data_IF_936750776702
#
_entry.id   IF_936750776702
#
_cell.length_a   1.000
_cell.length_b   1.000
_cell.length_c   1.000
_cell.angle_alpha   90.00
_cell.angle_beta   90.00
_cell.angle_gamma   90.00
#
_symmetry.space_group_name_H-M   'P 1'
#
loop_
_entity.id
_entity.type
_entity.pdbx_description
1 polymer ?
#
# COMPACT_ATOMS: atom_id res chain seq x y z
N UNK A 1 -3.13 37.95 -41.41
CA UNK A 1 -3.56 37.85 -39.82
C UNK A 1 -4.88 36.93 -39.45
N UNK A 2 -5.75 36.73 -40.14
CA UNK A 2 -6.75 35.44 -40.07
C UNK A 2 -6.17 33.84 -40.27
N UNK A 3 -5.31 33.94 -41.44
CA UNK A 3 -5.07 32.84 -41.92
C UNK A 3 -3.64 32.00 -40.55
N UNK A 4 -2.88 32.95 -40.20
CA UNK A 4 -1.45 32.82 -39.37
C UNK A 4 -2.79 32.26 -37.45
N UNK A 5 -3.71 33.30 -37.36
CA UNK A 5 -4.33 32.78 -35.80
C UNK A 5 -5.28 31.38 -36.67
N UNK A 6 -5.66 31.20 -37.54
CA UNK A 6 -6.43 29.54 -38.33
C UNK A 6 -5.32 28.79 -37.80
N UNK A 7 -3.96 28.64 -38.94
CA UNK A 7 -2.86 27.77 -38.28
C UNK A 7 -2.61 27.50 -36.82
N UNK A 8 -2.60 28.54 -36.22
CA UNK A 8 -2.29 28.29 -34.79
C UNK A 8 -3.56 27.58 -33.96
N UNK A 9 -4.64 27.99 -33.94
CA UNK A 9 -5.84 27.12 -33.23
C UNK A 9 -5.93 25.61 -33.63
N UNK A 10 -5.16 25.59 -35.20
CA UNK A 10 -5.21 24.29 -35.60
C UNK A 10 -4.31 23.47 -35.13
N UNK A 11 -3.35 24.09 -34.65
CA UNK A 11 -1.79 23.37 -34.22
C UNK A 11 -2.25 23.21 -32.53
N UNK A 12 -2.68 23.86 -31.82
CA UNK A 12 -3.15 24.00 -30.60
C UNK A 12 -4.59 22.57 -30.16
N UNK A 13 -5.22 22.57 -31.22
CA UNK A 13 -5.90 21.60 -31.71
C UNK A 13 -5.64 20.07 -31.46
N UNK A 14 -4.58 19.54 -32.75
CA UNK A 14 -3.59 18.36 -32.63
C UNK A 14 -2.98 18.61 -31.48
N UNK A 15 -2.07 19.15 -30.65
CA UNK A 15 -1.48 18.97 -29.80
C UNK A 15 -2.13 18.75 -28.14
N UNK A 16 -3.48 19.39 -28.19
CA UNK A 16 -4.43 19.40 -27.16
C UNK A 16 -4.83 17.71 -27.54
N UNK A 17 -5.01 17.40 -28.93
CA UNK A 17 -5.90 15.43 -29.28
C UNK A 17 -4.52 14.58 -28.63
N UNK A 18 -3.08 15.72 -28.99
CA UNK A 18 -1.81 14.52 -28.53
C UNK A 18 -2.09 14.46 -27.10
N UNK A 19 -2.36 15.34 -26.20
CA UNK A 19 -2.30 15.56 -24.70
C UNK A 19 -3.17 14.99 -24.23
N UNK A 20 -4.42 14.78 -24.65
CA UNK A 20 -5.70 13.98 -24.00
C UNK A 20 -5.43 11.92 -24.28
N UNK A 21 -4.33 11.88 -25.02
CA UNK A 21 -4.05 10.07 -25.46
C UNK A 21 -2.56 9.98 -24.29
N UNK A 22 -1.44 11.05 -24.32
CA UNK A 22 -0.49 10.68 -23.16
C UNK A 22 -0.77 11.22 -21.77
N UNK A 23 -2.05 12.06 -21.22
CA UNK A 23 -1.91 12.60 -20.37
C UNK A 23 -2.09 11.27 -18.97
N UNK A 24 -1.75 11.15 -18.05
CA UNK A 24 -1.64 10.17 -17.11
C UNK A 24 -3.14 10.09 -16.50
N UNK A 25 -3.41 9.05 -16.46
CA UNK A 25 -5.40 9.26 -15.78
C UNK A 25 -4.83 8.48 -14.58
N UNK A 26 -6.12 9.03 -13.14
CA UNK A 26 -5.87 8.77 -12.22
C UNK A 26 -7.55 8.75 -12.15
N UNK A 27 -7.80 7.59 -11.17
CA UNK A 27 -9.50 7.77 -10.35
C UNK A 27 -9.56 8.83 -9.48
N UNK A 28 -8.40 9.05 -8.63
CA UNK A 28 -8.69 10.43 -7.69
C UNK A 28 -6.92 11.00 -8.03
N UNK A 29 -7.07 12.61 -7.64
CA UNK A 29 -5.95 13.15 -7.62
C UNK A 29 -5.12 12.85 -6.49
N UNK A 30 -4.01 12.78 -6.72
CA UNK A 30 -2.68 12.21 -5.72
C UNK A 30 -2.77 13.80 -5.19
N UNK A 31 -3.05 13.39 -3.44
CA UNK A 31 -3.22 14.32 -2.77
C UNK A 31 -2.73 13.55 -1.01
N UNK A 32 -1.49 14.02 -0.59
CA UNK A 32 -1.01 14.14 0.58
C UNK A 32 -2.29 14.74 1.39
N UNK A 33 -2.47 14.41 2.46
CA UNK A 33 -3.29 14.49 3.59
C UNK A 33 -2.59 14.95 4.81
N UNK A 34 -2.57 16.35 5.54
CA UNK A 34 -1.61 16.96 6.16
C UNK A 34 -1.92 16.18 7.99
N UNK A 35 -1.38 14.70 7.57
CA UNK A 35 -1.56 14.22 8.80
C UNK A 35 -1.11 12.64 8.81
N UNK A 36 -0.75 12.17 9.84
CA UNK A 36 -0.15 10.77 10.46
C UNK A 36 -0.53 9.40 10.83
N UNK A 37 -0.70 8.70 10.58
CA UNK A 37 -0.70 7.58 12.19
C UNK A 37 0.39 6.37 12.61
N UNK A 38 0.56 6.47 13.83
CA UNK A 38 1.39 6.26 14.70
C UNK A 38 0.87 4.83 15.29
N UNK A 39 0.93 3.84 14.97
CA UNK A 39 1.30 2.29 15.61
C UNK A 39 1.57 2.03 16.49
N UNK A 40 1.32 1.12 17.45
CA UNK A 40 2.24 0.52 18.59
C UNK A 40 1.23 -0.69 18.59
N UNK A 41 1.85 -2.04 19.12
CA UNK A 41 1.38 -3.37 19.47
C UNK A 41 2.00 -3.37 20.88
N UNK A 42 1.09 -4.13 21.62
CA UNK A 42 1.57 -4.56 22.75
C UNK A 42 0.54 -5.86 22.99
N UNK A 43 1.20 -7.06 22.73
CA UNK A 43 0.08 -7.96 23.03
C UNK A 43 -0.23 -8.27 24.52
N UNK A 44 -1.39 -8.82 24.58
CA UNK A 44 -2.26 -9.52 25.72
C UNK A 44 -2.29 -8.17 27.01
N UNK A 45 -2.54 -7.14 26.44
CA UNK A 45 -2.90 -5.82 27.31
C UNK A 45 -4.37 -5.37 26.39
N UNK A 46 -5.24 -4.71 27.84
CA UNK A 46 -6.27 -4.60 27.95
C UNK A 46 -6.69 -2.96 27.13
N UNK A 47 -7.53 -3.34 26.37
CA UNK A 47 -7.86 -1.77 25.86
C UNK A 47 -7.31 -0.05 26.53
N UNK A 48 -8.36 -0.56 27.87
CA UNK A 48 -7.97 0.52 29.05
C UNK A 48 -6.20 0.69 29.60
N UNK A 49 -5.43 -0.62 29.38
CA UNK A 49 -4.06 -0.69 30.03
C UNK A 49 -3.52 -0.22 28.77
N UNK A 50 -3.29 -0.51 27.52
CA UNK A 50 -3.39 0.35 25.90
C UNK A 50 -3.55 1.38 25.90
N UNK A 51 -4.56 2.40 26.21
CA UNK A 51 -4.74 3.53 26.32
C UNK A 51 -3.52 4.30 26.88
N UNK A 52 -3.60 3.96 28.28
CA UNK A 52 -2.92 4.65 29.79
C UNK A 52 -0.94 4.29 29.55
N UNK A 53 -0.31 3.25 28.74
CA UNK A 53 0.72 2.42 28.45
C UNK A 53 1.28 3.07 27.05
N UNK A 54 0.51 3.16 25.70
CA UNK A 54 0.92 3.60 24.91
C UNK A 54 0.07 5.01 24.46
N UNK A 55 -1.13 4.91 24.18
CA UNK A 55 -1.84 6.04 24.07
C UNK A 55 -1.36 7.39 23.85
N UNK A 56 -1.38 7.32 25.82
CA UNK A 56 -0.86 8.66 26.24
C UNK A 56 0.19 9.28 26.33
N UNK A 57 1.46 8.75 26.40
CA UNK A 57 2.73 9.00 26.19
C UNK A 57 2.69 9.47 24.54
N UNK A 58 2.00 8.69 23.85
CA UNK A 58 2.43 9.48 22.12
C UNK A 58 1.72 10.23 22.13
N UNK A 59 0.53 10.46 22.46
CA UNK A 59 -0.50 11.76 22.47
C UNK A 59 0.08 13.23 23.09
N UNK A 60 0.95 12.75 24.27
CA UNK A 60 1.57 14.10 25.18
C UNK A 60 2.74 14.34 24.52
N UNK A 61 3.24 13.36 23.46
CA UNK A 61 4.79 14.10 22.65
C UNK A 61 4.14 14.57 21.53
N UNK A 62 2.91 14.24 20.73
CA UNK A 62 2.95 14.76 19.50
C UNK A 62 1.85 15.87 19.47
N UNK A 63 1.26 16.02 20.67
CA UNK A 63 0.51 17.52 20.86
C UNK A 63 1.70 19.20 21.08
N UNK A 64 3.09 18.61 21.28
CA UNK A 64 3.84 19.26 20.96
C UNK A 64 4.53 19.69 19.83
N UNK A 65 4.01 19.42 18.82
CA UNK A 65 4.60 19.31 17.17
C UNK A 65 4.05 20.53 16.85
N UNK A 66 4.51 20.98 16.56
CA UNK A 66 4.01 23.09 15.78
C UNK A 66 2.71 22.40 14.42
N UNK A 67 1.59 23.47 14.78
CA UNK A 67 0.48 23.01 13.30
C UNK A 67 -0.08 21.92 13.37
N UNK A 68 -0.03 21.36 14.76
CA UNK A 68 -1.01 20.02 15.28
C UNK A 68 -2.29 20.70 15.34
N UNK A 69 -3.38 20.44 14.74
CA UNK A 69 -4.74 20.49 14.77
C UNK A 69 -5.38 19.70 15.93
N UNK A 70 -5.28 18.58 15.52
CA UNK A 70 -5.54 17.33 16.30
C UNK A 70 -5.27 16.17 16.68
N UNK A 71 -5.00 15.26 17.73
CA UNK A 71 -4.80 13.59 18.23
C UNK A 71 -5.88 13.34 18.22
N UNK A 72 -6.07 12.34 17.71
CA UNK A 72 -7.01 11.23 18.46
C UNK A 72 -6.07 10.06 18.52
N UNK A 73 -6.11 9.42 19.02
CA UNK A 73 -6.13 7.88 19.75
C UNK A 73 -7.35 7.12 19.38
N UNK A 74 -7.28 5.55 19.29
CA UNK A 74 -7.95 4.08 19.26
C UNK A 74 -7.17 3.13 19.96
N UNK A 75 -7.49 2.69 21.21
CA UNK A 75 -6.96 1.50 22.09
C UNK A 75 -7.94 0.29 21.66
N UNK A 76 -6.98 -0.92 21.14
CA UNK A 76 -7.85 -1.60 21.32
C UNK A 76 -6.72 -3.23 22.38
N UNK A 77 -7.58 -4.53 22.42
CA UNK A 77 -6.73 -5.23 23.07
C UNK A 77 -5.48 -5.45 22.17
N UNK A 78 -3.91 -5.23 22.92
CA UNK A 78 -2.74 -5.50 22.33
C UNK A 78 -2.17 -4.28 21.05
N UNK A 79 -3.09 -3.49 21.11
CA UNK A 79 -2.75 -2.38 19.88
C UNK A 79 -3.72 -0.97 20.04
N UNK A 80 -2.74 -0.14 19.84
CA UNK A 80 -3.18 1.09 19.74
C UNK A 80 -2.79 2.00 18.39
N UNK A 81 -3.46 2.82 17.63
CA UNK A 81 -3.16 3.57 16.60
C UNK A 81 -3.45 5.00 17.58
N UNK A 82 -2.86 6.01 16.86
CA UNK A 82 -2.42 7.37 17.65
C UNK A 82 -3.09 8.01 15.97
N UNK A 83 -3.45 9.00 15.55
CA UNK A 83 -3.60 9.82 14.42
C UNK A 83 -3.29 11.44 14.73
N UNK A 84 -2.58 11.56 13.88
CA UNK A 84 -1.79 13.53 13.96
C UNK A 84 -2.17 14.29 13.03
N UNK A 85 -3.32 14.94 12.68
CA UNK A 85 -4.14 16.18 11.61
C UNK A 85 -3.09 17.56 12.23
N UNK A 86 -2.61 17.80 11.11
CA UNK A 86 -1.54 19.13 10.39
C UNK A 86 -2.61 19.74 10.07
N UNK A 87 -2.08 21.49 10.74
CA UNK A 87 -3.16 22.33 9.80
C UNK A 87 -2.38 22.34 8.07
N UNK A 88 -3.70 23.03 7.04
CA UNK A 88 -3.36 22.56 5.73
C UNK A 88 -1.95 23.50 5.29
N UNK A 89 -1.74 24.46 5.93
CA UNK A 89 -0.62 25.57 5.52
C UNK A 89 0.76 25.01 6.14
N UNK A 90 0.87 23.49 6.49
CA UNK A 90 2.06 23.28 7.04
C UNK A 90 2.83 22.72 6.12
N UNK A 91 4.39 22.92 5.95
CA UNK A 91 5.18 21.76 5.85
C UNK A 91 5.27 20.51 6.20
N UNK A 92 4.45 19.71 5.37
CA UNK A 92 4.45 18.54 5.96
C UNK A 92 5.17 17.68 5.91
N UNK A 93 6.23 17.76 5.20
CA UNK A 93 7.73 17.41 5.31
C UNK A 93 8.46 17.46 6.48
N UNK A 94 8.42 18.66 6.94
CA UNK A 94 8.53 18.86 8.31
C UNK A 94 8.24 18.03 9.32
N UNK A 95 6.53 18.35 9.11
CA UNK A 95 5.75 18.18 10.42
C UNK A 95 5.79 16.58 10.36
N UNK A 96 5.95 15.64 9.87
CA UNK A 96 6.15 14.44 9.47
C UNK A 96 7.58 13.73 9.95
N UNK A 97 8.69 15.03 9.80
CA UNK A 97 10.02 14.71 10.43
C UNK A 97 9.70 15.07 12.01
N UNK A 98 9.31 16.13 12.14
CA UNK A 98 8.87 16.31 13.75
C UNK A 98 8.36 15.29 14.87
N UNK A 99 7.38 14.13 13.58
CA UNK A 99 6.26 13.44 13.83
C UNK A 99 7.22 12.04 14.44
N UNK A 100 8.17 12.11 13.49
CA UNK A 100 9.24 10.96 13.89
C UNK A 100 10.04 10.66 15.02
N UNK A 101 10.63 12.26 15.38
CA UNK A 101 11.48 12.78 16.40
C UNK A 101 10.83 12.69 17.68
N UNK A 102 9.47 13.14 18.01
CA UNK A 102 8.81 13.02 18.62
C UNK A 102 8.40 11.37 19.37
N UNK A 103 8.27 10.88 18.13
CA UNK A 103 7.74 9.46 18.49
C UNK A 103 8.79 8.30 19.08
N UNK A 104 9.97 9.08 18.47
CA UNK A 104 11.65 8.64 19.29
C UNK A 104 11.66 8.68 20.60
N UNK A 105 11.22 9.79 20.66
CA UNK A 105 11.84 10.22 21.79
C UNK A 105 10.34 9.52 23.33
N UNK A 106 9.08 9.44 22.58
CA UNK A 106 8.72 8.69 23.56
C UNK A 106 8.60 7.14 24.10
N UNK A 107 9.42 6.96 23.12
CA UNK A 107 9.88 5.14 23.09
C UNK A 107 10.40 5.03 24.40
N UNK A 108 11.01 5.64 24.56
CA UNK A 108 11.27 5.70 26.14
C UNK A 108 10.60 5.89 27.34
N UNK A 109 9.75 6.30 27.16
CA UNK A 109 8.08 5.95 27.99
C UNK A 109 6.95 4.84 28.10
N UNK A 110 7.37 4.17 26.69
CA UNK A 110 6.91 3.03 25.98
C UNK A 110 7.36 1.63 27.02
N UNK A 111 6.10 0.70 27.36
CA UNK A 111 6.97 -0.27 27.73
C UNK A 111 7.67 -1.14 27.41
N UNK A 112 9.05 -1.57 27.67
CA UNK A 112 10.12 -2.41 26.99
C UNK A 112 9.26 -3.59 25.92
N UNK A 113 8.29 -4.38 26.40
CA UNK A 113 7.94 -5.33 25.56
C UNK A 113 7.34 -4.76 24.79
N UNK A 114 6.99 -3.62 24.64
CA UNK A 114 5.87 -3.02 23.78
C UNK A 114 6.69 -2.97 21.78
N UNK A 115 5.59 -3.41 20.51
CA UNK A 115 6.45 -3.47 19.63
C UNK A 115 7.08 -1.84 19.43
N UNK A 116 7.65 -1.93 18.11
CA UNK A 116 8.58 -0.35 17.69
C UNK A 116 7.35 0.54 17.05
N UNK A 117 6.87 1.54 17.58
CA UNK A 117 6.07 2.29 16.85
C UNK A 117 6.39 2.37 15.22
N UNK A 118 5.38 2.08 14.66
CA UNK A 118 5.44 2.52 13.19
C UNK A 118 4.93 3.81 13.17
N UNK A 119 5.40 4.48 12.04
CA UNK A 119 4.20 5.56 11.10
C UNK A 119 4.00 5.76 10.15
N UNK A 120 3.26 5.73 9.90
CA UNK A 120 2.20 6.20 8.52
C UNK A 120 1.85 7.49 8.29
N UNK A 121 2.19 7.38 6.68
CA UNK A 121 1.44 9.01 6.06
C UNK A 121 -0.08 8.82 5.49
N UNK A 122 -0.61 9.54 5.85
CA UNK A 122 -2.24 9.78 4.76
C UNK A 122 -1.71 10.27 3.52
N UNK A 123 -1.83 9.48 2.07
CA UNK A 123 -1.90 9.48 1.06
C UNK A 123 -2.66 8.89 0.35
N UNK A 124 -3.18 8.78 -0.73
CA UNK A 124 -4.47 8.50 -2.00
C UNK A 124 -3.17 7.71 -2.82
N UNK A 125 -2.13 7.85 -2.43
CA UNK A 125 -1.28 7.09 -3.38
C UNK A 125 -1.03 5.61 -2.65
N UNK A 126 -1.70 4.82 -1.62
CA UNK A 126 -1.30 3.64 -0.71
C UNK A 126 -2.59 3.41 -1.08
N UNK A 127 -3.73 3.84 -1.63
CA UNK A 127 -4.59 2.98 -2.41
C UNK A 127 -4.50 2.04 -3.16
N UNK A 128 -4.82 1.09 -2.81
CA UNK A 128 -4.73 -0.13 -3.95
C UNK A 128 -5.72 0.03 -5.50
N UNK A 129 -5.43 0.16 -6.36
CA UNK A 129 -5.62 0.46 -7.87
C UNK A 129 -6.25 -0.79 -8.35
N UNK A 130 -5.49 -2.09 -7.76
CA UNK A 130 -6.09 -3.61 -8.52
C UNK A 130 -5.65 -4.60 -6.99
N UNK A 131 -6.67 -5.29 -6.98
CA UNK A 131 -6.49 -6.50 -6.11
C UNK A 131 -6.98 -7.77 -6.59
N UNK A 132 -5.99 -8.42 -6.70
CA UNK A 132 -5.71 -10.24 -6.97
C UNK A 132 -5.51 -10.83 -5.84
N UNK A 133 -6.74 -11.48 -6.50
CA UNK A 133 -6.64 -12.85 -5.25
C UNK A 133 -6.07 -14.37 -6.21
N UNK A 134 -5.66 -15.18 -5.41
CA UNK A 134 -5.31 -16.17 -5.73
C UNK A 134 -5.54 -17.41 -4.81
N UNK A 135 -6.32 -18.24 -5.18
CA UNK A 135 -6.97 -19.44 -4.78
C UNK A 135 -7.07 -20.54 -5.07
N UNK A 136 -6.49 -21.90 -3.98
CA UNK A 136 -6.87 -23.20 -4.40
C UNK A 136 -7.47 -24.28 -3.37
N UNK A 137 -8.20 -24.97 -3.74
CA UNK A 137 -8.87 -26.00 -2.87
C UNK A 137 -8.34 -27.48 -2.89
N UNK A 138 -6.74 -27.14 -3.76
CA UNK A 138 -6.16 -28.60 -3.73
C UNK A 138 -4.86 -28.92 -3.18
N UNK A 139 -4.60 -27.28 -3.21
CA UNK A 139 -2.92 -27.41 -3.00
C UNK A 139 -2.50 -27.28 -1.66
N UNK A 140 -1.89 -27.86 -0.41
CA UNK A 140 -1.29 -26.69 0.69
C UNK A 140 -1.05 -25.47 0.59
N UNK A 141 -1.37 -25.08 1.92
CA UNK A 141 -1.86 -23.29 2.27
C UNK A 141 -0.35 -23.14 1.92
N UNK A 142 0.99 -23.82 2.18
CA UNK A 142 2.49 -23.23 2.33
C UNK A 142 2.93 -23.20 0.92
N UNK A 143 2.36 -24.08 -0.46
CA UNK A 143 2.75 -23.58 -2.00
C UNK A 143 1.82 -22.74 -2.52
N UNK A 144 0.85 -22.34 -1.68
CA UNK A 144 0.06 -21.42 -2.60
C UNK A 144 0.38 -20.17 -2.22
N UNK A 145 1.14 -19.79 -0.50
CA UNK A 145 1.77 -18.99 -0.35
C UNK A 145 2.62 -18.55 -1.12
N UNK A 146 3.67 -19.70 -1.24
CA UNK A 146 5.02 -19.28 -2.29
C UNK A 146 4.63 -18.90 -3.11
N UNK A 147 3.87 -19.38 -4.19
CA UNK A 147 3.29 -18.99 -5.60
C UNK A 147 2.67 -17.73 -5.83
N UNK A 148 2.23 -17.11 -4.63
CA UNK A 148 1.50 -15.73 -4.14
C UNK A 148 2.66 -14.92 -3.90
N UNK A 149 3.44 -15.22 -3.49
CA UNK A 149 4.58 -14.55 -3.34
C UNK A 149 5.59 -14.60 -4.02
N UNK A 150 5.60 -15.14 -5.40
CA UNK A 150 6.38 -15.31 -6.87
C UNK A 150 6.12 -14.51 -7.45
N UNK A 151 4.48 -14.15 -7.37
CA UNK A 151 3.53 -13.67 -8.13
C UNK A 151 3.76 -11.99 -8.36
N UNK A 152 3.98 -11.88 -6.49
CA UNK A 152 3.88 -10.62 -5.58
C UNK A 152 4.94 -9.72 -6.69
N UNK A 153 6.37 -11.01 -6.25
CA UNK A 153 8.02 -10.00 -7.07
C UNK A 153 8.00 -10.27 -8.17
N UNK A 154 7.22 -10.59 -9.08
CA UNK A 154 7.28 -10.50 -10.80
C UNK A 154 6.17 -9.45 -10.91
N UNK A 155 5.30 -8.92 -9.93
CA UNK A 155 4.56 -7.39 -9.86
C UNK A 155 5.35 -6.58 -9.85
N UNK A 156 5.87 -6.42 -9.10
CA UNK A 156 6.79 -5.60 -8.36
C UNK A 156 8.15 -5.18 -9.02
N UNK A 157 8.42 -5.99 -10.22
CA UNK A 157 9.13 -5.87 -11.22
C UNK A 157 9.11 -4.48 -11.90
N UNK A 158 7.51 -4.41 -11.86
CA UNK A 158 7.26 -3.50 -13.45
C UNK A 158 7.41 -1.79 -12.66
N UNK A 159 8.16 -1.30 -13.83
CA UNK A 159 8.26 -0.08 -13.40
C UNK A 159 7.37 0.93 -12.98
N UNK A 160 5.83 0.65 -12.83
CA UNK A 160 4.65 1.60 -12.93
C UNK A 160 3.78 0.76 -11.58
N UNK A 161 4.45 0.24 -11.07
CA UNK A 161 4.18 -0.18 -9.58
C UNK A 161 5.06 -0.07 -8.46
N UNK A 162 4.17 0.76 -7.93
CA UNK A 162 5.00 1.60 -6.28
C UNK A 162 5.36 0.03 -5.46
N UNK A 163 4.08 -0.39 -5.37
CA UNK A 163 4.23 -1.72 -3.99
C UNK A 163 3.28 -2.52 -4.22
N UNK A 164 3.45 -4.58 -4.05
CA UNK A 164 2.23 -5.04 -3.67
C UNK A 164 2.63 -5.60 -2.65
N UNK A 165 1.33 -5.22 -1.96
CA UNK A 165 1.33 -6.24 -0.50
C UNK A 165 -0.02 -6.97 -0.78
N UNK A 166 0.83 -8.44 0.18
CA UNK A 166 0.34 -9.58 0.22
C UNK A 166 -0.12 -9.72 1.58
N UNK A 167 -1.60 -10.07 1.77
CA UNK A 167 -2.97 -10.22 2.77
C UNK A 167 -3.11 -11.81 2.46
N UNK A 168 -3.42 -12.09 3.99
CA UNK A 168 -3.83 -12.95 4.36
C UNK A 168 -2.91 -14.14 4.10
N UNK A 169 -1.95 -13.82 4.32
CA UNK A 169 -0.52 -14.73 3.91
C UNK A 169 -0.43 -14.87 6.00
N UNK A 170 -0.67 -16.26 6.13
CA UNK A 170 -0.26 -16.64 7.94
C UNK A 170 1.52 -16.47 8.46
N UNK A 171 1.89 -15.76 9.29
CA UNK A 171 3.32 -16.12 9.89
C UNK A 171 3.38 -17.35 10.09
N UNK A 172 4.42 -18.25 9.73
CA UNK A 172 5.48 -18.75 9.89
C UNK A 172 5.96 -19.29 11.33
N UNK A 173 5.77 -19.95 11.97
CA UNK A 173 6.20 -20.61 13.20
C UNK A 173 6.52 -21.92 12.94
N UNK A 174 7.79 -21.71 14.21
CA UNK A 174 8.22 -23.53 14.04
C UNK A 174 7.35 -23.77 15.38
N UNK A 175 6.83 -24.73 16.04
CA UNK A 175 6.17 -25.34 16.80
C UNK A 175 7.10 -26.54 17.69
N UNK A 176 7.58 -26.28 19.02
CA UNK A 176 7.75 -27.23 19.53
C UNK A 176 6.59 -27.91 20.42
N UNK A 177 6.14 -28.98 20.33
CA UNK A 177 5.22 -29.49 20.95
C UNK A 177 6.18 -30.94 22.01
N UNK A 178 6.17 -30.05 23.25
CA UNK A 178 7.57 -30.83 24.25
C UNK A 178 6.28 -32.33 24.92
N UNK A 179 6.96 -32.91 25.16
CA UNK A 179 6.76 -34.38 25.80
C UNK A 179 6.99 -34.30 27.32
N UNK A 180 6.11 -34.22 28.22
CA UNK A 180 6.11 -34.10 29.75
C UNK A 180 6.68 -35.31 30.33
N UNK A 181 6.97 -36.47 29.54
CA UNK A 181 7.44 -37.88 29.59
C UNK A 181 8.45 -37.95 29.47
N UNK A 182 9.22 -37.22 28.32
CA UNK A 182 9.93 -37.67 28.35
C UNK A 182 11.38 -36.71 29.18
N UNK A 183 10.73 -35.21 29.23
CA UNK A 183 11.28 -33.94 29.91
C UNK A 183 12.19 -34.62 31.40
N UNK A 184 10.90 -35.57 32.00
CA UNK A 184 10.54 -36.19 32.98
C UNK A 184 12.04 -37.31 33.38
N UNK A 185 12.01 -37.77 32.24
CA UNK A 185 13.11 -39.30 31.92
C UNK A 185 14.57 -38.52 31.96
N UNK A 186 14.24 -37.84 31.19
CA UNK A 186 16.09 -37.08 31.12
C UNK A 186 16.61 -36.02 31.58
N UNK A 187 15.37 -35.75 33.33
CA UNK A 187 15.70 -34.89 34.47
C UNK A 187 15.85 -33.60 33.82
N UNK A 188 15.00 -33.27 32.68
CA UNK A 188 14.97 -31.43 32.39
C UNK A 188 13.59 -30.80 32.93
N UNK A 189 13.83 -29.49 33.54
CA UNK A 189 12.80 -29.24 34.01
C UNK A 189 12.34 -27.89 32.97
N UNK A 190 11.26 -27.87 32.72
CA UNK A 190 10.81 -26.50 31.59
C UNK A 190 11.40 -25.45 31.63
N UNK A 191 11.74 -25.00 32.74
CA UNK A 191 12.69 -23.70 32.84
C UNK A 191 14.25 -23.80 32.21
N UNK A 192 14.65 -24.94 32.42
CA UNK A 192 16.46 -25.57 31.48
C UNK A 192 15.99 -25.46 30.45
N UNK A 193 14.67 -25.68 29.61
CA UNK A 193 14.50 -25.80 27.80
C UNK A 193 14.09 -24.54 27.72
N UNK A 194 13.47 -23.87 28.32
CA UNK A 194 13.53 -22.06 27.74
C UNK A 194 14.51 -21.67 27.94
N UNK A 195 15.36 -21.43 28.88
CA UNK A 195 16.54 -21.03 28.78
C UNK A 195 17.79 -21.37 27.82
N UNK A 196 17.55 -22.61 28.07
CA UNK A 196 18.24 -23.63 26.40
C UNK A 196 17.75 -22.78 25.23
N UNK A 197 16.76 -22.60 24.93
CA UNK A 197 16.36 -21.85 23.54
C UNK A 197 16.63 -20.81 24.00
N UNK A 198 16.08 -19.91 24.81
CA UNK A 198 16.38 -18.84 24.20
C UNK A 198 18.09 -18.06 24.38
N UNK A 199 19.00 -18.46 24.87
CA UNK A 199 19.96 -18.14 24.93
C UNK A 199 20.92 -18.45 23.91
N UNK A 200 20.41 -19.85 23.10
CA UNK A 200 20.98 -19.88 21.78
C UNK A 200 20.43 -19.62 20.73
N UNK A 201 18.97 -18.54 21.04
CA UNK A 201 18.53 -17.52 19.59
C UNK A 201 18.99 -16.10 19.94
N UNK A 202 20.13 -16.35 19.80
CA UNK A 202 20.88 -14.45 20.26
C UNK A 202 22.48 -14.17 19.35
N UNK A 203 22.15 -13.43 18.59
CA UNK A 203 23.48 -13.23 18.10
C UNK A 203 24.65 -12.60 18.96
N UNK A 204 25.61 -13.01 19.20
CA UNK A 204 26.79 -12.82 20.22
C UNK A 204 27.98 -12.62 18.91
N UNK A 205 28.25 -11.03 18.95
CA UNK A 205 28.75 -10.38 18.56
C UNK A 205 30.13 -10.67 19.41
N UNK A 206 31.05 -11.33 18.63
CA UNK A 206 32.74 -11.37 19.51
C UNK A 206 33.34 -10.61 19.12
N UNK A 207 33.60 -9.77 18.39
CA UNK A 207 34.27 -8.74 18.37
C UNK A 207 35.38 -9.03 16.93
N UNK A 208 36.08 -8.32 16.88
CA UNK A 208 37.29 -8.19 15.41
C UNK A 208 38.60 -8.83 16.52
N UNK A 209 39.07 -10.12 15.68
CA UNK A 209 40.65 -10.07 15.89
C UNK A 209 41.20 -9.80 15.15
N UNK A 210 42.60 -8.99 15.31
CA UNK A 210 43.54 -8.38 14.74
C UNK A 210 44.60 -9.49 14.73
N UNK A 211 44.95 -10.17 13.28
CA UNK A 211 46.16 -10.77 13.40
C UNK A 211 47.37 -10.17 12.70
N UNK A 212 47.44 -9.24 12.64
CA UNK A 212 48.60 -8.51 11.91
C UNK A 212 48.67 -8.63 10.41
N UNK A 213 47.98 -9.56 9.63
CA UNK A 213 47.50 -9.69 8.62
C UNK A 213 46.30 -9.56 7.81
N UNK A 214 45.41 -9.26 9.28
CA UNK A 214 43.67 -8.70 8.74
C UNK A 214 43.07 -8.53 10.08
N UNK A 215 42.01 -7.91 9.35
CA UNK A 215 41.10 -7.84 10.62
C UNK A 215 39.84 -8.69 10.19
N UNK A 216 39.69 -9.93 11.02
CA UNK A 216 38.88 -10.77 10.79
C UNK A 216 37.85 -10.48 11.90
N UNK A 217 36.47 -10.56 11.59
CA UNK A 217 34.82 -10.81 12.58
C UNK A 217 35.03 -11.78 13.12
N UNK A 218 35.14 -12.28 14.49
CA UNK A 218 34.13 -13.34 14.75
C UNK A 218 32.96 -13.37 14.86
N UNK A 219 32.50 -13.85 14.55
CA UNK A 219 30.62 -13.99 14.65
C UNK A 219 30.46 -15.65 15.20
N UNK A 220 29.73 -15.69 16.39
CA UNK A 220 29.15 -16.93 16.91
C UNK A 220 28.15 -16.92 16.27
N UNK A 221 27.35 -18.36 15.18
CA UNK A 221 26.27 -18.12 14.74
C UNK A 221 25.61 -18.87 15.70
N UNK A 222 24.24 -17.96 16.28
CA UNK A 222 23.89 -18.65 17.47
C UNK A 222 22.42 -18.20 17.39
N UNK A 223 21.63 -17.94 15.86
CA UNK A 223 20.34 -17.86 15.36
C UNK A 223 20.13 -19.03 14.39
N UNK A 224 19.29 -19.56 14.92
CA UNK A 224 18.35 -20.59 13.99
C UNK A 224 18.39 -20.16 12.41
N UNK A 225 18.89 -21.26 11.85
CA UNK A 225 18.77 -20.57 9.85
C UNK A 225 17.84 -21.49 9.54
N UNK A 226 17.71 -23.30 9.91
CA UNK A 226 17.19 -24.32 9.35
C UNK A 226 16.25 -24.66 10.49
N UNK A 227 15.52 -25.68 10.56
CA UNK A 227 14.72 -26.53 11.14
C UNK A 227 15.89 -27.36 11.96
N UNK A 228 16.71 -28.10 11.29
CA UNK A 228 17.60 -28.87 11.74
C UNK A 228 18.35 -28.40 12.67
N UNK A 229 18.66 -27.24 12.65
CA UNK A 229 19.11 -25.97 13.69
C UNK A 229 18.57 -26.57 15.14
N UNK A 230 17.36 -26.15 14.73
CA UNK A 230 16.05 -26.35 16.12
C UNK A 230 16.11 -27.43 16.85
N UNK A 231 16.03 -28.20 16.35
CA UNK A 231 15.78 -30.01 16.29
C UNK A 231 16.84 -30.24 16.69
N UNK A 232 18.44 -30.08 16.50
CA UNK A 232 19.88 -30.17 16.80
C UNK A 232 20.38 -29.76 18.68
N UNK A 233 19.34 -28.87 19.29
CA UNK A 233 20.16 -27.87 19.75
C UNK A 233 20.04 -28.82 21.05
N UNK A 234 21.64 -28.31 21.44
CA UNK A 234 21.59 -29.07 22.84
C UNK A 234 20.91 -28.53 24.04
N UNK A 235 20.01 -29.40 24.88
CA UNK A 235 19.40 -28.72 26.19
C UNK A 235 19.96 -29.19 27.18
N UNK A 236 20.85 -30.37 27.50
CA UNK A 236 21.21 -31.05 27.97
C UNK A 236 22.29 -32.02 27.86
N UNK A 237 23.70 -31.56 28.36
CA UNK A 237 24.80 -32.42 28.23
C UNK A 237 25.24 -33.01 29.52
N UNK A 238 25.04 -34.58 29.82
CA UNK A 238 25.16 -35.45 30.75
C UNK A 238 26.10 -36.40 30.50
N UNK A 239 27.73 -36.34 30.66
CA UNK A 239 29.09 -36.30 30.26
C UNK A 239 29.32 -36.62 28.72
N UNK A 240 29.02 -38.04 28.43
CA UNK A 240 29.75 -38.10 27.16
C UNK A 240 27.94 -37.89 26.30
N UNK A 241 26.93 -37.81 26.53
CA UNK A 241 25.56 -37.97 26.32
C UNK A 241 24.95 -36.58 25.58
N UNK A 242 24.40 -36.08 24.55
CA UNK A 242 23.80 -34.75 24.94
C UNK A 242 22.52 -35.21 24.38
N UNK A 243 21.66 -34.62 25.52
CA UNK A 243 20.32 -34.58 24.64
C UNK A 243 19.93 -33.30 24.01
N UNK A 244 18.92 -33.42 22.75
CA UNK A 244 18.64 -32.16 21.90
C UNK A 244 17.57 -32.02 22.35
N UNK A 245 16.56 -31.02 22.00
CA UNK A 245 15.67 -30.36 21.27
C UNK A 245 14.62 -31.44 20.93
N UNK A 246 14.83 -32.78 19.80
CA UNK A 246 14.66 -33.39 19.11
C UNK A 246 13.76 -34.76 20.28
N UNK A 247 15.02 -34.66 21.21
CA UNK A 247 14.82 -35.96 22.13
C UNK A 247 13.69 -35.65 22.90
N UNK A 248 12.91 -34.49 23.14
CA UNK A 248 11.88 -34.26 24.30
C UNK A 248 10.63 -33.40 23.61
N UNK A 249 10.93 -33.08 22.42
CA UNK A 249 9.60 -32.57 21.81
C UNK A 249 9.65 -32.82 20.31
N UNK A 250 8.80 -32.70 20.15
CA UNK A 250 8.22 -32.56 17.89
C UNK A 250 8.35 -31.25 17.88
N UNK A 251 8.88 -30.96 17.13
CA UNK A 251 9.71 -30.01 16.34
C UNK A 251 9.46 -29.70 14.66
N UNK A 252 8.26 -28.68 14.55
CA UNK A 252 7.61 -28.71 12.77
C UNK A 252 7.61 -27.92 12.76
N UNK A 253 7.49 -26.99 11.42
CA UNK A 253 7.08 -25.76 10.43
C UNK A 253 6.03 -25.78 10.73
N UNK A 254 5.40 -24.57 11.20
CA UNK A 254 3.40 -24.96 11.07
C UNK A 254 3.32 -23.42 10.64
N UNK A 255 2.40 -23.18 11.04
CA UNK A 255 1.80 -21.42 10.59
C UNK A 255 1.25 -21.03 12.37
N UNK A 256 1.15 -19.73 12.46
CA UNK A 256 0.88 -19.12 13.16
C UNK A 256 -0.90 -19.32 13.70
N UNK A 257 -1.46 -18.95 14.91
CA UNK A 257 -2.95 -19.54 14.62
C UNK A 257 -3.48 -18.00 13.87
N UNK A 258 -4.62 -18.26 13.15
CA UNK A 258 -4.88 -17.06 12.15
C UNK A 258 -5.77 -16.21 12.83
N UNK A 259 -5.17 -14.78 12.89
CA UNK A 259 -6.15 -13.67 13.03
C UNK A 259 -7.10 -13.79 12.40
N UNK A 260 -6.97 -13.64 11.01
CA UNK A 260 -8.25 -13.49 10.35
C UNK A 260 -8.25 -14.87 9.48
N UNK A 261 -9.32 -14.91 8.09
CA UNK A 261 -9.52 -15.22 7.01
C UNK A 261 -10.23 -14.71 5.49
N UNK A 262 -9.01 -14.80 4.82
CA UNK A 262 -9.69 -14.37 3.80
C UNK A 262 -10.13 -15.74 2.16
N UNK A 263 -10.97 -15.38 2.20
CA UNK A 263 -11.95 -16.41 1.08
C UNK A 263 -12.65 -15.54 -0.13
N UNK A 264 -12.39 -16.21 -0.91
CA UNK A 264 -13.18 -15.85 -2.36
C UNK A 264 -14.24 -17.47 -2.85
N UNK A 265 -15.35 -17.36 -3.13
CA UNK A 265 -16.39 -18.54 -3.50
C UNK A 265 -16.31 -19.68 -2.47
N UNK A 266 -16.12 -19.03 -1.35
CA UNK A 266 -16.05 -19.92 0.09
C UNK A 266 -14.68 -20.93 -0.35
N UNK A 267 -13.68 -20.69 -0.87
CA UNK A 267 -11.91 -21.07 -0.98
C UNK A 267 -11.34 -20.15 -0.14
N UNK A 268 -10.53 -20.58 0.36
CA UNK A 268 -8.93 -19.79 1.16
C UNK A 268 -8.54 -18.91 -0.20
N UNK A 269 -8.10 -18.24 0.39
CA UNK A 269 -7.40 -17.15 -0.83
C UNK A 269 -6.00 -16.16 0.11
N UNK A 270 -5.39 -15.96 -0.86
CA UNK A 270 -4.37 -14.64 -1.12
C UNK A 270 -5.10 -13.50 -1.12
N UNK A 271 -4.65 -12.48 -0.95
CA UNK A 271 -4.76 -11.85 -1.87
C UNK A 271 -3.83 -10.43 -2.15
N UNK A 272 -3.36 -10.06 -3.45
CA UNK A 272 -2.55 -8.59 -3.38
C UNK A 272 -2.89 -7.52 -4.00
N UNK A 273 -2.74 -6.88 -2.73
CA UNK A 273 -2.90 -5.11 -3.09
C UNK A 273 -2.07 -4.57 -4.06
N UNK A 274 -2.21 -3.94 -5.44
CA UNK A 274 -1.19 -3.12 -5.99
C UNK A 274 -1.61 -2.28 -5.52
N UNK A 275 -0.32 -1.00 -5.52
CA UNK A 275 -0.39 0.01 -5.50
C UNK A 275 0.33 0.58 -6.40
N UNK A 276 -0.14 1.69 -7.09
CA UNK A 276 0.49 2.52 -8.67
C UNK A 276 1.52 3.64 -8.25
N UNK A 277 2.48 3.60 -9.02
CA UNK A 277 3.64 4.89 -8.57
C UNK A 277 2.47 6.17 -9.02
N UNK A 278 3.10 7.20 -8.15
CA UNK A 278 2.79 8.80 -8.43
C UNK A 278 2.68 9.15 -9.51
N UNK A 279 2.10 9.40 -10.71
CA UNK A 279 2.11 9.97 -12.02
C UNK A 279 1.52 8.99 -13.17
N UNK A 280 1.80 7.74 -12.57
CA UNK A 280 1.51 6.67 -13.64
C UNK A 280 0.06 6.42 -14.22
N UNK A 281 -0.19 5.99 -15.44
CA UNK A 281 -1.47 5.88 -16.18
C UNK A 281 -2.06 4.95 -15.38
N UNK A 282 -3.07 4.74 -14.87
CA UNK A 282 -3.98 3.69 -13.82
C UNK A 282 -4.39 2.65 -15.19
N UNK A 283 -4.89 2.97 -16.26
CA UNK A 283 -5.32 1.82 -17.34
C UNK A 283 -4.08 0.91 -17.74
N UNK A 284 -3.35 1.39 -18.30
CA UNK A 284 -1.94 1.24 -18.27
C UNK A 284 -1.33 0.24 -17.82
N UNK A 285 -1.05 0.93 -16.44
CA UNK A 285 -0.74 -0.01 -15.16
C UNK A 285 -1.52 -1.18 -15.10
N UNK A 286 -2.81 -1.37 -14.90
CA UNK A 286 -3.77 -2.50 -14.74
C UNK A 286 -3.41 -3.53 -15.71
N UNK A 287 -3.63 -2.94 -17.09
CA UNK A 287 -3.02 -3.63 -18.35
C UNK A 287 -1.97 -4.11 -18.69
N UNK A 288 -0.74 -3.93 -17.91
CA UNK A 288 0.24 -4.39 -18.42
C UNK A 288 0.36 -5.28 -17.06
N UNK A 289 -0.15 -5.53 -15.77
CA UNK A 289 0.20 -6.17 -14.66
C UNK A 289 -1.06 -7.37 -14.75
N UNK A 290 -2.62 -7.01 -15.46
CA UNK A 290 -2.80 -8.12 -16.18
C UNK A 290 -2.57 -9.30 -16.80
N UNK A 291 -1.76 -8.45 -17.45
CA UNK A 291 -1.02 -9.47 -19.22
C UNK A 291 0.09 -9.77 -18.30
N UNK A 292 1.14 -9.32 -17.33
CA UNK A 292 1.98 -10.51 -16.56
C UNK A 292 1.59 -11.22 -15.60
N UNK A 293 0.27 -11.47 -14.83
CA UNK A 293 -0.54 -12.19 -14.42
C UNK A 293 -1.17 -13.28 -14.90
N UNK A 294 -1.57 -12.88 -16.22
CA UNK A 294 -2.14 -14.26 -17.05
C UNK A 294 -1.02 -15.03 -17.81
N UNK A 295 0.40 -14.40 -18.13
CA UNK A 295 1.30 -15.04 -18.13
C UNK A 295 2.10 -16.04 -17.61
N UNK A 296 2.20 -14.97 -16.17
CA UNK A 296 2.40 -16.23 -15.18
C UNK A 296 1.49 -17.32 -14.56
N UNK A 297 0.37 -17.29 -14.50
CA UNK A 297 -0.76 -17.94 -14.67
C UNK A 297 -0.84 -19.42 -15.29
N UNK A 298 0.25 -18.95 -16.60
CA UNK A 298 0.07 -20.30 -17.22
C UNK A 298 0.95 -21.68 -16.98
N UNK A 299 1.98 -21.40 -15.90
CA UNK A 299 2.84 -22.42 -15.42
C UNK A 299 2.38 -22.41 -13.81
N UNK A 300 1.30 -22.34 -13.61
CA UNK A 300 0.37 -22.59 -11.95
C UNK A 300 -0.07 -23.84 -12.47
N UNK A 301 -0.11 -24.44 -11.30
CA UNK A 301 -0.85 -25.56 -10.66
C UNK A 301 -2.19 -26.36 -11.24
N UNK A 302 -2.49 -27.05 -11.58
CA UNK A 302 -3.77 -27.12 -11.64
C UNK A 302 -4.67 -27.20 -10.36
N UNK A 303 -6.11 -26.11 -10.25
CA UNK A 303 -6.78 -25.81 -9.44
C UNK A 303 -6.71 -24.77 -8.36
N UNK A 304 -5.01 -23.78 -9.08
CA UNK A 304 -5.03 -22.48 -8.59
C UNK A 304 -6.03 -21.74 -9.53
N UNK A 305 -6.71 -20.97 -8.85
CA UNK A 305 -7.85 -20.24 -9.83
C UNK A 305 -7.37 -18.28 -8.88
N UNK A 306 -7.28 -17.50 -10.19
CA UNK A 306 -6.55 -16.61 -10.50
C UNK A 306 -7.89 -15.51 -10.00
N UNK A 307 -8.43 -14.69 -9.24
CA UNK A 307 -9.75 -13.85 -9.34
C UNK A 307 -9.09 -12.29 -9.50
N UNK A 308 -9.32 -11.41 -10.06
CA UNK A 308 -9.88 -9.54 -9.74
C UNK A 308 -11.17 -9.27 -9.08
N UNK A 309 -10.13 -8.71 -7.83
CA UNK A 309 -11.68 -8.58 -6.95
C UNK A 309 -11.58 -7.16 -7.02
N UNK A 310 -11.10 -6.32 -7.34
CA UNK A 310 -11.01 -5.05 -7.28
C UNK A 310 -10.26 -4.17 -8.79
N UNK A 311 -10.65 -3.51 -9.55
CA UNK A 311 -10.16 -2.67 -10.38
C UNK A 311 -10.71 -1.51 -10.77
N UNK A 312 -9.85 -0.79 -10.91
CA UNK A 312 -9.92 0.79 -10.31
C UNK A 312 -9.63 1.18 -12.09
N UNK A 313 -9.05 0.59 -12.69
CA UNK A 313 -9.11 0.97 -14.49
C UNK A 313 -10.00 0.81 -15.13
N UNK A 314 -11.47 0.29 -14.52
CA UNK A 314 -12.49 0.29 -15.18
C UNK A 314 -13.38 1.03 -14.70
N UNK A 315 -13.34 1.56 -13.43
CA UNK A 315 -13.98 2.42 -12.97
C UNK A 315 -13.23 3.61 -14.21
N UNK A 316 -11.95 4.15 -13.83
CA UNK A 316 -11.58 5.32 -14.67
C UNK A 316 -12.00 5.29 -16.24
N UNK A 317 -12.05 4.74 -17.19
CA UNK A 317 -12.50 4.30 -18.07
C UNK A 317 -14.03 4.60 -18.56
N UNK A 318 -14.84 3.83 -17.74
CA UNK A 318 -16.00 4.02 -17.31
C UNK A 318 -16.20 5.91 -17.52
N UNK A 319 -15.79 6.85 -16.38
CA UNK A 319 -15.63 8.12 -15.91
C UNK A 319 -14.73 8.76 -16.96
N UNK A 320 -14.05 8.35 -17.81
CA UNK A 320 -13.56 9.18 -19.24
C UNK A 320 -14.59 9.16 -20.01
N UNK A 321 -15.07 7.56 -20.13
CA UNK A 321 -16.35 7.44 -21.31
C UNK A 321 -17.22 8.14 -20.96
N UNK A 322 -17.87 8.30 -19.89
CA UNK A 322 -18.93 9.63 -19.36
C UNK A 322 -18.99 10.84 -19.96
N UNK A 323 -17.19 11.44 -19.64
CA UNK A 323 -17.30 12.88 -20.01
C UNK A 323 -17.01 13.42 -21.14
N UNK A 324 -16.58 12.50 -21.81
CA UNK A 324 -16.73 12.66 -23.13
C UNK A 324 -18.32 12.15 -23.85
N UNK A 325 -18.74 11.58 -23.63
CA UNK A 325 -20.58 11.81 -23.57
C UNK A 325 -21.22 13.03 -23.50
N UNK A 326 -21.08 13.76 -22.25
CA UNK A 326 -21.35 14.47 -21.76
C UNK A 326 -20.75 15.86 -22.87
N UNK A 327 -19.35 15.86 -22.82
CA UNK A 327 -18.88 17.01 -23.24
C UNK A 327 -19.34 16.84 -25.24
N UNK A 328 -20.09 15.73 -25.71
CA UNK A 328 -20.07 15.26 -27.20
C UNK A 328 -22.00 16.03 -26.97
N UNK A 329 -22.71 15.24 -26.16
CA UNK A 329 -24.35 16.61 -25.68
C UNK A 329 -24.54 17.71 -25.53
N UNK A 330 -23.39 17.97 -24.69
CA UNK A 330 -23.50 19.54 -24.65
C UNK A 330 -23.08 19.99 -26.08
N UNK A 331 -22.12 20.05 -26.40
CA UNK A 331 -21.88 20.46 -27.56
C UNK A 331 -23.02 20.61 -28.71
N UNK A 332 -23.52 19.23 -28.55
CA UNK A 332 -24.81 19.03 -29.72
C UNK A 332 -26.38 19.70 -28.85
N UNK A 333 -26.65 19.57 -27.97
CA UNK A 333 -27.81 21.03 -27.30
C UNK A 333 -27.38 22.40 -27.40
N UNK A 334 -25.88 22.94 -27.64
CA UNK A 334 -25.26 24.31 -27.99
C UNK A 334 -25.62 24.20 -29.16
N UNK A 335 -25.51 23.25 -30.08
CA UNK A 335 -25.30 23.88 -31.69
C UNK A 335 -26.85 23.91 -32.16
N UNK A 336 -27.68 22.93 -31.51
CA UNK A 336 -29.33 22.98 -31.66
C UNK A 336 -29.76 24.11 -31.25
N UNK A 337 -29.38 24.86 -30.08
CA UNK A 337 -30.34 26.12 -29.42
C UNK A 337 -29.62 27.23 -30.50
N UNK A 338 -28.14 27.44 -30.78
CA UNK A 338 -27.68 28.92 -31.88
C UNK A 338 -28.29 28.14 -32.81
N UNK A 339 -28.54 27.26 -33.85
CA UNK A 339 -28.83 26.45 -35.11
C UNK A 339 -29.86 27.54 -34.95
N UNK A 340 -30.80 27.69 -34.20
CA UNK A 340 -32.43 28.00 -33.82
C UNK A 340 -32.50 29.33 -34.15
N UNK A 341 -31.69 29.94 -33.24
CA UNK A 341 -31.24 31.44 -32.72
C UNK A 341 -30.69 32.10 -34.21
N UNK A 342 -29.51 31.66 -34.61
CA UNK A 342 -28.71 32.74 -35.09
C UNK A 342 -27.86 32.31 -36.19
N UNK A 343 -28.21 30.69 -37.17
CA UNK A 343 -28.64 29.93 -38.25
C UNK A 343 -27.42 29.04 -37.99
N UNK A 344 -26.66 28.59 -39.06
CA UNK A 344 -25.61 27.36 -39.19
C UNK A 344 -24.29 28.03 -39.04
N UNK A 345 -24.23 28.42 -39.82
CA UNK A 345 -22.58 29.38 -39.99
C UNK A 345 -22.22 29.55 -37.89
N UNK A 346 -22.55 30.15 -37.13
CA UNK A 346 -22.51 30.71 -36.23
C UNK A 346 -23.14 29.42 -35.22
N UNK A 347 -23.76 28.72 -35.47
CA UNK A 347 -23.57 27.50 -34.78
C UNK A 347 -22.28 26.65 -34.60
N UNK A 348 -22.21 26.22 -36.01
CA UNK A 348 -20.72 25.97 -35.91
C UNK A 348 -19.35 26.17 -35.23
N UNK A 349 -19.40 27.89 -35.43
CA UNK A 349 -18.63 28.43 -34.48
C UNK A 349 -18.56 27.92 -32.91
N UNK A 350 -19.79 28.30 -32.33
CA UNK A 350 -20.00 28.60 -31.57
C UNK A 350 -19.39 27.04 -30.96
N UNK A 351 -20.09 26.39 -31.34
CA UNK A 351 -20.18 24.75 -31.25
C UNK A 351 -18.71 24.02 -31.24
N UNK A 352 -17.89 24.57 -31.98
CA UNK A 352 -16.57 24.32 -32.53
C UNK A 352 -15.40 25.02 -30.73
N UNK A 353 -16.31 25.89 -30.62
CA UNK A 353 -15.20 26.69 -29.10
C UNK A 353 -15.14 25.73 -27.74
N UNK A 354 -16.42 25.01 -27.49
CA UNK A 354 -16.47 24.22 -26.48
C UNK A 354 -15.03 23.00 -26.77
N UNK A 355 -15.16 22.41 -27.85
CA UNK A 355 -13.99 21.03 -27.68
C UNK A 355 -12.94 21.39 -28.13
N UNK A 356 -12.40 22.84 -28.58
CA UNK A 356 -11.32 23.49 -28.55
C UNK A 356 -11.01 23.83 -27.34
N UNK A 357 -11.48 24.68 -26.53
CA UNK A 357 -11.45 24.92 -25.13
C UNK A 357 -11.09 23.49 -24.19
N UNK A 358 -11.76 22.78 -24.21
CA UNK A 358 -11.44 20.98 -23.14
C UNK A 358 -10.33 20.83 -24.02
N UNK A 359 -9.53 20.57 -25.43
CA UNK A 359 -8.80 20.11 -25.44
C UNK A 359 -7.11 21.13 -25.44
N UNK A 360 -7.35 22.49 -25.16
CA UNK A 360 -6.85 22.99 -24.75
C UNK A 360 -6.47 23.11 -23.26
N UNK A 361 -7.00 22.97 -22.63
CA UNK A 361 -7.35 22.85 -20.89
C UNK A 361 -6.38 21.18 -20.54
N UNK A 362 -6.85 20.47 -21.37
CA UNK A 362 -6.10 18.92 -21.59
C UNK A 362 -4.62 19.30 -21.72
N UNK A 363 -4.39 20.23 -22.80
CA UNK A 363 -2.78 20.36 -23.08
C UNK A 363 -2.40 21.43 -21.93
N UNK A 364 -2.88 22.27 -21.63
CA UNK A 364 -2.44 22.88 -19.83
C UNK A 364 -2.17 22.11 -18.96
N UNK A 365 -2.90 20.79 -18.84
CA UNK A 365 -2.41 19.99 -17.86
C UNK A 365 -1.24 19.39 -18.22
N UNK A 366 -1.02 18.65 -19.54
CA UNK A 366 -0.13 18.10 -20.17
C UNK A 366 1.41 19.09 -19.54
N UNK A 367 1.37 20.14 -19.81
CA UNK A 367 2.27 21.20 -20.10
C UNK A 367 2.55 21.55 -18.57
N UNK A 368 1.66 21.21 -17.20
CA UNK A 368 2.27 21.39 -16.05
C UNK A 368 2.01 20.24 -15.60
N UNK A 369 2.55 18.78 -15.94
CA UNK A 369 2.75 17.41 -15.62
C UNK A 369 1.89 17.15 -14.71
N UNK A 370 0.57 17.31 -14.78
CA UNK A 370 -0.83 17.34 -13.46
C UNK A 370 -1.66 15.91 -14.88
N UNK A 371 -2.35 15.07 -13.50
CA UNK A 371 -2.64 13.92 -13.68
C UNK A 371 -4.37 14.40 -14.05
N UNK A 372 -4.87 13.65 -15.60
CA UNK A 372 -6.16 13.93 -15.54
C UNK A 372 -7.25 12.36 -14.56
N UNK A 373 -7.31 13.54 -13.40
CA UNK A 373 -8.54 12.72 -12.47
C UNK A 373 -10.31 13.13 -12.39
N UNK A 374 -10.75 12.47 -12.21
CA UNK A 374 -12.46 12.65 -11.59
C UNK A 374 -12.68 14.28 -11.41
N UNK A 375 -12.12 14.74 -10.53
CA UNK A 375 -11.84 16.41 -9.93
C UNK A 375 -11.93 16.86 -10.94
N UNK A 376 -10.42 16.82 -11.78
CA UNK A 376 -10.38 17.89 -12.66
C UNK A 376 -11.31 17.72 -14.28
N UNK A 377 -11.52 16.52 -14.36
CA UNK A 377 -12.94 17.07 -15.21
C UNK A 377 -13.98 17.55 -15.03
N UNK A 378 -14.45 16.90 -13.92
CA UNK A 378 -16.08 17.97 -13.34
C UNK A 378 -15.85 19.62 -13.21
N UNK A 379 -14.36 19.57 -12.80
CA UNK A 379 -14.18 21.11 -12.50
C UNK A 379 -14.27 21.74 -13.79
N UNK A 380 -13.27 21.57 -14.59
CA UNK A 380 -13.30 21.63 -16.11
C UNK A 380 -14.63 22.02 -17.13
N UNK A 381 -15.91 21.58 -16.36
CA UNK A 381 -16.58 20.87 -16.97
C UNK A 381 -17.99 21.98 -16.64
N UNK A 382 -17.84 22.47 -15.06
CA UNK A 382 -18.26 23.21 -13.97
C UNK A 382 -17.78 24.98 -14.85
N UNK A 383 -16.84 24.92 -14.99
CA UNK A 383 -15.73 26.15 -15.03
C UNK A 383 -16.40 26.71 -16.41
N UNK A 384 -16.71 25.30 -17.37
CA UNK A 384 -16.86 25.51 -18.36
C UNK A 384 -18.28 26.01 -18.62
N UNK A 385 -19.58 25.63 -17.78
CA UNK A 385 -20.55 26.18 -17.58
C UNK A 385 -21.25 27.26 -17.12
N UNK A 386 -20.41 27.53 -16.44
CA UNK A 386 -20.42 28.96 -15.81
C UNK A 386 -19.84 30.19 -16.66
N UNK A 387 -19.11 29.65 -17.37
CA UNK A 387 -18.57 30.54 -18.73
C UNK A 387 -19.40 30.90 -19.43
N UNK A 388 -20.40 29.38 -19.80
CA UNK A 388 -21.15 29.69 -20.94
C UNK A 388 -22.36 30.87 -20.11
N UNK A 389 -22.79 30.72 -18.96
CA UNK A 389 -23.82 31.36 -18.33
C UNK A 389 -23.25 33.02 -18.08
N UNK A 390 -22.29 33.12 -18.26
CA UNK A 390 -21.83 34.88 -17.91
C UNK A 390 -22.17 35.00 -19.71
N UNK A 391 -21.64 34.61 -20.67
CA UNK A 391 -21.43 34.86 -22.10
C UNK A 391 -22.55 35.23 -22.66
N UNK A 392 -23.68 34.28 -22.08
CA UNK A 392 -25.28 34.35 -22.18
C UNK A 392 -25.63 35.71 -22.17
N UNK A 393 -25.47 35.88 -20.62
CA UNK A 393 -26.01 36.91 -20.74
C UNK A 393 -26.84 36.90 -19.67
N UNK A 394 -26.95 35.50 -19.12
CA UNK A 394 -28.68 35.01 -18.44
C UNK A 394 -27.85 35.73 -16.72
N UNK A 395 -27.90 37.11 -16.66
CA UNK A 395 -28.06 37.69 -14.96
C UNK A 395 -29.41 38.20 -15.18
N UNK A 396 -30.51 37.45 -14.17
CA UNK A 396 -31.09 37.62 -13.64
C UNK A 396 -30.65 38.30 -11.77
#
# INVERSE_FOLDING_TARGET
>A
KSRTSLSLLFLLFIAGFFALNYLPKATEPDVSFPGAMIGVSYEGVSPEDSERLLAKPLEDALRTIEGVEKVRSTSTTGFTAVIVEFDQDIDLDKALYDTRVKVDEAKGELPLDAREPFIREFTTSDEPILTISVSSSILPQRVLVNLTQDLQDLIETHPNVLQADLNGVPEDLIEAVVEKGKLESYGISMSQLYQAVSNNNRVIPAGAQDTGKGRFTVNVPSVFSSLEDIQSLPIKVSGSSVVTLEDVADVRLTFKDRGGYSRINGQQSLSIDIMKRSGSNIIDTVKDVRKLVEDASKAFPEGVEVNYVRDDSEFALQMISELQGNVLTSVALVMIVVLAALGFRTSMLVGMAIPFSYLFALLVLFVLDKEFNFMVGEYLFCTFFLLRNKLLGVHK
#
